data_IF_748760302836
#
_entry.id   IF_748760302836
#
_cell.length_a   1.000
_cell.length_b   1.000
_cell.length_c   1.000
_cell.angle_alpha   90.00
_cell.angle_beta   90.00
_cell.angle_gamma   90.00
#
_symmetry.space_group_name_H-M   'P 1'
#
loop_
_entity.id
_entity.type
_entity.pdbx_description
1 polymer ?
#
# COMPACT_ATOMS: atom_id res chain seq x y z
N UNK A 1 -13.00 -4.08 22.04
CA UNK A 1 -11.94 -4.56 21.05
C UNK A 1 -10.90 -5.23 21.86
N UNK A 2 -10.37 -6.22 21.45
CA UNK A 2 -9.83 -7.02 21.82
C UNK A 2 -8.51 -6.29 22.43
N UNK A 3 -7.37 -6.56 23.28
CA UNK A 3 -6.49 -5.14 23.05
C UNK A 3 -5.44 -6.26 23.11
N UNK A 4 -5.46 -7.65 22.18
CA UNK A 4 -4.54 -8.18 21.54
C UNK A 4 -2.85 -7.23 21.34
N UNK A 5 -3.48 -6.43 20.51
CA UNK A 5 -2.11 -5.42 20.12
C UNK A 5 -2.88 -3.93 20.85
N UNK A 6 -2.04 -3.02 22.02
CA UNK A 6 -2.12 -2.24 22.16
C UNK A 6 -2.24 -0.88 21.37
N UNK A 7 -2.81 -0.39 20.74
CA UNK A 7 -2.54 0.19 19.71
C UNK A 7 -1.58 1.39 19.99
N UNK A 8 -1.49 2.43 21.30
CA UNK A 8 -1.55 3.06 21.55
C UNK A 8 0.45 3.11 21.85
N UNK A 9 0.61 1.22 22.03
CA UNK A 9 2.20 1.23 22.65
C UNK A 9 2.72 0.52 21.46
N UNK A 10 2.43 0.23 20.41
CA UNK A 10 2.23 -0.41 19.18
C UNK A 10 2.96 -0.02 17.91
N UNK A 11 4.05 0.50 17.98
CA UNK A 11 5.36 1.11 16.85
C UNK A 11 5.24 0.28 15.68
N UNK A 12 5.56 1.39 14.31
CA UNK A 12 5.64 0.81 13.22
C UNK A 12 7.21 0.12 13.14
N UNK A 13 7.74 -0.32 14.16
CA UNK A 13 8.62 -0.87 14.27
C UNK A 13 7.95 -2.66 14.37
N UNK A 14 7.21 -2.72 15.31
CA UNK A 14 6.60 -3.91 15.19
C UNK A 14 5.89 -4.44 14.71
N UNK A 15 5.29 -3.64 14.03
CA UNK A 15 4.49 -3.62 12.38
C UNK A 15 5.34 -4.16 11.75
N UNK A 16 6.36 -3.63 11.38
CA UNK A 16 7.34 -4.40 10.41
C UNK A 16 8.05 -5.60 10.72
N UNK A 17 8.58 -5.39 12.15
CA UNK A 17 8.66 -7.09 12.63
C UNK A 17 7.79 -8.18 12.23
N UNK A 18 6.56 -8.20 12.78
CA UNK A 18 5.52 -9.08 12.60
C UNK A 18 5.30 -9.19 11.08
N UNK A 19 5.53 -8.36 10.21
CA UNK A 19 4.87 -8.45 8.65
C UNK A 19 5.97 -9.24 8.01
N UNK A 20 7.49 -8.81 8.94
CA UNK A 20 8.73 -9.59 8.04
C UNK A 20 8.59 -11.06 7.88
N UNK A 21 8.58 -11.27 9.81
CA UNK A 21 8.48 -12.94 9.75
C UNK A 21 7.51 -13.69 9.07
N UNK A 22 5.98 -13.08 8.88
CA UNK A 22 4.90 -13.91 8.42
C UNK A 22 5.63 -13.55 6.85
N UNK A 23 6.07 -12.57 6.04
CA UNK A 23 6.47 -12.94 4.76
C UNK A 23 7.95 -13.92 4.54
N UNK A 24 8.52 -13.65 5.23
CA UNK A 24 9.61 -14.74 5.37
C UNK A 24 9.25 -16.21 5.30
N UNK A 25 7.84 -17.05 6.50
CA UNK A 25 7.35 -17.83 6.56
C UNK A 25 6.74 -18.15 5.56
N UNK A 26 5.46 -17.34 4.54
CA UNK A 26 4.68 -17.89 3.73
C UNK A 26 5.96 -17.99 2.04
N UNK A 27 6.94 -17.29 2.45
CA UNK A 27 7.55 -17.66 1.11
C UNK A 27 8.47 -19.02 1.42
N UNK A 28 8.68 -19.55 2.45
CA UNK A 28 9.29 -20.58 2.77
C UNK A 28 8.55 -21.49 2.41
N UNK A 29 6.78 -21.71 3.01
CA UNK A 29 5.64 -22.48 2.43
C UNK A 29 5.38 -22.28 0.80
N UNK A 30 5.39 -21.13 0.05
CA UNK A 30 5.61 -21.48 -1.26
C UNK A 30 6.39 -22.23 -2.17
N UNK A 31 7.77 -22.11 -1.16
CA UNK A 31 8.79 -22.77 -1.95
C UNK A 31 8.87 -24.52 -1.43
N UNK A 32 8.81 -25.09 -0.30
CA UNK A 32 8.44 -25.64 0.28
C UNK A 32 7.46 -26.94 -0.46
N UNK A 33 6.19 -25.98 -0.79
CA UNK A 33 4.74 -26.91 -1.18
C UNK A 33 4.62 -26.37 -2.81
N UNK A 34 5.39 -25.73 -3.87
CA UNK A 34 5.10 -25.38 -4.80
C UNK A 34 3.78 -24.84 -5.33
N UNK A 35 3.75 -23.52 -3.89
CA UNK A 35 2.00 -23.19 -4.07
C UNK A 35 2.09 -22.76 -5.25
N UNK A 36 0.83 -22.39 -6.31
CA UNK A 36 0.43 -21.61 -7.36
C UNK A 36 0.12 -20.80 -6.26
N UNK A 37 -0.10 -19.59 -7.35
CA UNK A 37 -0.90 -18.17 -7.12
C UNK A 37 -1.85 -18.55 -7.72
N UNK A 38 -2.74 -18.01 -6.32
CA UNK A 38 -4.47 -18.02 -6.49
C UNK A 38 -5.48 -17.53 -7.64
N UNK A 39 -4.42 -16.19 -7.66
CA UNK A 39 -4.86 -15.60 -9.39
C UNK A 39 -3.75 -15.20 -9.52
N UNK A 40 -3.84 -15.02 -11.12
CA UNK A 40 -2.97 -14.73 -11.92
C UNK A 40 -3.60 -13.37 -12.64
N UNK A 41 -2.84 -11.91 -12.23
CA UNK A 41 -3.01 -10.76 -13.24
C UNK A 41 -1.84 -11.13 -14.82
N UNK A 42 -1.58 -12.13 -14.90
CA UNK A 42 -0.77 -12.24 -15.97
C UNK A 42 0.47 -11.68 -15.61
N UNK A 43 1.10 -11.75 -16.59
CA UNK A 43 2.95 -10.89 -16.63
C UNK A 43 2.37 -9.42 -16.10
N UNK A 44 1.62 -8.61 -16.07
CA UNK A 44 1.52 -7.42 -15.56
C UNK A 44 1.37 -7.17 -14.09
N UNK A 45 0.76 -8.15 -13.51
CA UNK A 45 0.63 -8.28 -11.99
C UNK A 45 1.84 -7.86 -11.22
N UNK A 46 1.30 -6.81 -9.90
CA UNK A 46 2.84 -6.38 -9.34
C UNK A 46 3.67 -7.73 -8.92
N UNK A 47 3.22 -8.66 -8.38
CA UNK A 47 3.64 -10.24 -7.61
C UNK A 47 2.79 -11.44 -7.96
N UNK A 48 3.50 -12.44 -7.82
CA UNK A 48 2.67 -13.84 -8.16
C UNK A 48 1.63 -13.70 -6.61
N UNK A 49 2.28 -13.06 -5.54
CA UNK A 49 1.32 -13.57 -4.25
C UNK A 49 1.52 -12.55 -3.33
N UNK A 50 2.25 -11.54 -3.36
CA UNK A 50 2.20 -10.30 -2.30
C UNK A 50 1.87 -9.00 -2.99
N UNK A 51 1.22 -8.28 -2.34
CA UNK A 51 1.17 -7.02 -2.84
C UNK A 51 1.13 -6.29 -1.24
N UNK A 52 0.54 -6.43 -0.20
CA UNK A 52 0.97 -5.50 1.06
C UNK A 52 2.97 -5.34 1.64
N UNK A 53 3.52 -6.45 1.18
CA UNK A 53 4.98 -6.45 1.88
C UNK A 53 5.49 -5.32 0.96
N UNK A 54 4.94 -4.42 -0.58
CA UNK A 54 5.86 -3.21 -1.48
C UNK A 54 5.49 -2.29 -0.73
N UNK A 55 3.85 -2.09 -0.52
CA UNK A 55 3.68 -0.71 0.14
C UNK A 55 4.10 -0.25 1.78
N UNK A 56 4.54 -1.34 2.86
CA UNK A 56 5.04 -1.48 3.93
C UNK A 56 6.21 -1.08 3.47
N UNK A 57 6.98 -1.85 2.54
CA UNK A 57 8.62 -1.45 2.19
C UNK A 57 8.79 0.04 1.56
N UNK A 58 7.76 0.68 0.56
CA UNK A 58 7.87 1.87 0.08
C UNK A 58 7.63 3.08 1.25
N UNK A 59 6.73 2.65 2.05
CA UNK A 59 6.66 3.55 3.28
C UNK A 59 8.02 3.71 4.02
N UNK A 60 8.81 2.63 4.58
CA UNK A 60 10.09 2.73 4.89
C UNK A 60 11.06 3.86 4.39
N UNK A 61 10.49 3.78 3.40
CA UNK A 61 11.53 5.06 2.20
C UNK A 61 11.01 6.16 2.54
N UNK A 62 10.09 6.53 2.73
CA UNK A 62 8.75 7.95 2.82
C UNK A 62 9.51 8.74 4.13
N UNK A 63 10.05 9.68 4.09
CA UNK A 63 10.05 10.87 4.96
C UNK A 63 8.77 11.51 5.59
N UNK A 64 8.04 10.91 5.85
CA UNK A 64 6.42 11.78 6.57
C UNK A 64 6.16 12.56 6.85
N UNK A 65 7.70 13.39 7.80
CA UNK A 65 7.25 13.84 9.07
C UNK A 65 7.83 15.51 7.84
N UNK A 66 8.38 15.23 6.65
CA UNK A 66 8.42 16.26 5.65
C UNK A 66 7.49 16.08 4.39
N UNK A 67 6.82 15.26 4.36
CA UNK A 67 5.40 15.27 3.51
C UNK A 67 4.17 16.50 4.53
N UNK A 68 4.78 16.48 5.82
CA UNK A 68 3.36 17.22 6.85
C UNK A 68 3.88 18.70 6.69
N UNK A 69 5.00 18.92 6.67
CA UNK A 69 5.74 20.24 6.79
C UNK A 69 5.16 21.32 5.22
N UNK A 70 5.17 20.64 4.09
CA UNK A 70 4.55 21.00 2.75
C UNK A 70 5.47 21.27 1.69
N UNK A 71 6.98 21.06 2.55
CA UNK A 71 8.28 21.24 1.73
C UNK A 71 7.96 20.41 0.38
N UNK A 72 8.19 21.30 -0.77
CA UNK A 72 8.13 20.67 -1.90
C UNK A 72 9.34 19.91 -2.28
N UNK A 73 9.07 18.50 -2.33
CA UNK A 73 9.89 17.52 -2.54
C UNK A 73 10.51 17.10 -3.71
N UNK A 74 11.58 18.32 -4.11
CA UNK A 74 12.62 18.63 -4.94
C UNK A 74 13.86 18.30 -4.61
N UNK A 75 14.27 18.63 -3.47
CA UNK A 75 15.47 18.38 -2.18
C UNK A 75 15.41 17.13 -1.94
N UNK A 76 14.30 15.97 -1.94
CA UNK A 76 14.44 15.00 -1.11
C UNK A 76 14.84 13.65 -1.55
N UNK A 77 15.83 13.89 -2.91
CA UNK A 77 15.88 12.68 -3.90
C UNK A 77 17.27 11.78 -3.69
N UNK A 78 18.12 12.09 -2.46
CA UNK A 78 19.03 11.45 -1.72
C UNK A 78 19.10 10.98 -0.14
N UNK A 79 18.39 11.46 0.53
CA UNK A 79 18.53 11.61 2.19
C UNK A 79 18.32 10.92 3.21
N UNK A 80 18.42 9.27 2.98
CA UNK A 80 18.78 8.60 4.09
C UNK A 80 19.95 7.91 3.70
N UNK A 81 20.47 6.92 2.25
CA UNK A 81 21.53 6.50 1.92
C UNK A 81 21.81 6.79 0.14
N UNK A 82 21.48 7.20 -0.62
CA UNK A 82 21.47 7.46 -1.73
C UNK A 82 20.54 6.08 -2.80
N UNK A 83 19.77 5.84 -2.12
CA UNK A 83 18.62 4.42 -2.21
C UNK A 83 17.14 5.37 -3.22
N UNK A 84 17.61 5.46 -4.46
CA UNK A 84 16.39 5.74 -5.39
C UNK A 84 15.66 4.07 -5.53
N UNK A 85 14.12 4.55 -6.24
CA UNK A 85 13.47 3.70 -6.03
C UNK A 85 14.22 2.28 -7.00
N UNK A 86 15.01 3.43 -7.86
CA UNK A 86 16.28 2.68 -9.66
C UNK A 86 17.29 1.47 -8.96
N UNK A 87 17.69 2.07 -7.81
CA UNK A 87 18.48 1.01 -6.86
C UNK A 87 18.08 -0.56 -6.13
N UNK A 88 17.21 -0.61 -6.14
CA UNK A 88 16.40 -2.29 -6.23
C UNK A 88 16.39 -3.05 -7.27
N UNK A 89 16.85 -2.32 -8.71
CA UNK A 89 17.44 -3.21 -9.50
C UNK A 89 19.14 -3.61 -9.57
N UNK A 90 19.75 -3.03 -8.74
CA UNK A 90 21.38 -3.07 -8.71
C UNK A 90 21.16 -4.34 -7.52
N UNK A 91 21.90 -5.84 -8.09
CA UNK A 91 22.23 -6.76 -7.08
C UNK A 91 22.64 -6.39 -5.61
N UNK A 92 23.86 -5.34 -6.08
CA UNK A 92 24.76 -5.47 -4.66
C UNK A 92 23.88 -4.53 -3.61
N UNK A 93 22.91 -3.86 -4.34
CA UNK A 93 22.37 -2.72 -2.99
C UNK A 93 21.27 -3.53 -2.58
N UNK A 94 20.62 -4.70 -3.56
CA UNK A 94 19.49 -5.53 -3.02
C UNK A 94 20.17 -6.53 -2.30
N UNK A 95 21.12 -7.10 -2.18
CA UNK A 95 21.83 -7.91 -1.39
C UNK A 95 22.31 -7.02 -0.11
N UNK A 96 22.19 -5.97 -0.15
CA UNK A 96 22.62 -5.41 1.71
C UNK A 96 21.51 -5.07 2.48
N UNK A 97 20.29 -4.44 1.60
CA UNK A 97 19.25 -4.19 1.63
C UNK A 97 17.76 -4.86 1.80
N UNK A 98 18.05 -6.31 1.42
CA UNK A 98 16.91 -7.12 1.67
C UNK A 98 16.63 -7.12 3.21
N UNK A 99 17.58 -6.90 4.22
CA UNK A 99 16.90 -7.29 5.66
C UNK A 99 16.88 -6.05 6.34
N UNK A 100 16.85 -5.10 5.47
CA UNK A 100 16.56 -3.74 6.05
C UNK A 100 14.99 -3.08 5.63
N UNK A 101 14.62 -3.72 4.62
CA UNK A 101 13.39 -3.10 4.15
C UNK A 101 12.73 -4.23 3.29
N UNK A 102 10.99 -4.00 3.29
CA UNK A 102 10.33 -5.04 3.08
C UNK A 102 10.64 -5.33 1.50
N UNK A 103 10.51 -3.84 0.45
CA UNK A 103 10.44 -3.68 -0.57
C UNK A 103 11.92 -4.56 -0.92
N UNK A 104 12.93 -4.49 -0.74
CA UNK A 104 14.17 -4.82 -1.45
C UNK A 104 14.32 -6.72 -0.81
N UNK A 105 13.66 -6.96 0.14
CA UNK A 105 13.63 -8.17 0.28
C UNK A 105 12.82 -8.81 -0.21
N UNK A 106 11.35 -8.23 -0.82
CA UNK A 106 10.49 -8.95 -1.78
C UNK A 106 11.28 -9.05 -3.43
N UNK A 107 12.29 -7.75 -3.55
CA UNK A 107 12.70 -8.06 -4.91
C UNK A 107 13.32 -8.75 -5.17
N UNK A 108 14.34 -9.02 -4.07
CA UNK A 108 15.19 -9.58 -4.16
C UNK A 108 14.61 -11.44 -3.97
N UNK A 109 14.09 -11.68 -3.93
CA UNK A 109 12.68 -13.15 -3.31
C UNK A 109 12.57 -13.55 -4.91
N UNK A 110 12.36 -12.57 -5.74
CA UNK A 110 11.78 -12.32 -7.28
C UNK A 110 12.87 -13.06 -7.95
N UNK A 111 14.31 -12.31 -7.95
CA UNK A 111 15.42 -12.44 -8.49
C UNK A 111 16.06 -13.74 -8.29
N UNK A 112 15.33 -14.70 -7.11
CA UNK A 112 15.74 -15.93 -6.65
C UNK A 112 14.54 -17.02 -7.04
N UNK A 113 13.48 -16.44 -8.01
CA UNK A 113 12.93 -17.61 -8.19
C UNK A 113 12.36 -17.40 -9.53
N UNK A 114 12.64 -16.34 -10.10
CA UNK A 114 12.49 -16.00 -11.70
C UNK A 114 14.06 -15.52 -12.56
N UNK A 115 13.90 -16.48 -13.49
CA UNK A 115 15.10 -16.49 -14.39
C UNK A 115 14.86 -15.48 -15.55
N UNK A 116 16.08 -15.01 -15.89
CA UNK A 116 15.82 -13.83 -17.05
C UNK A 116 16.00 -12.31 -16.54
N UNK A 117 16.52 -11.55 -17.85
CA UNK A 117 15.88 -9.97 -17.18
C UNK A 117 14.59 -9.69 -16.89
N UNK A 118 14.82 -8.76 -15.06
CA UNK A 118 13.50 -8.34 -14.31
C UNK A 118 12.22 -7.67 -14.98
N UNK A 119 12.75 -6.46 -16.44
CA UNK A 119 11.97 -6.21 -17.23
C UNK A 119 10.80 -7.17 -18.04
N UNK A 120 10.81 -8.34 -17.87
CA UNK A 120 10.38 -9.74 -18.42
C UNK A 120 9.59 -10.10 -17.76
N UNK A 121 9.64 -10.65 -17.06
CA UNK A 121 9.25 -11.33 -15.72
C UNK A 121 8.31 -10.42 -14.51
N UNK A 122 8.64 -8.85 -14.33
CA UNK A 122 8.34 -8.33 -13.69
C UNK A 122 8.32 -7.05 -13.97
N UNK A 123 7.47 -6.83 -15.47
CA UNK A 123 7.29 -5.59 -16.03
C UNK A 123 7.24 -4.03 -15.73
N UNK A 124 5.76 -4.65 -14.49
CA UNK A 124 5.41 -3.74 -13.25
C UNK A 124 5.89 -3.07 -12.61
N UNK A 125 6.63 -4.21 -11.58
CA UNK A 125 7.78 -3.49 -10.75
C UNK A 125 8.95 -2.60 -11.18
N UNK A 126 9.23 -3.16 -12.38
CA UNK A 126 10.72 -2.59 -12.88
C UNK A 126 10.42 -1.31 -14.00
N UNK A 127 8.75 -1.16 -14.15
CA UNK A 127 8.23 0.55 -14.24
C UNK A 127 8.14 1.58 -13.40
N UNK A 128 7.95 1.34 -11.85
CA UNK A 128 7.70 1.95 -10.82
C UNK A 128 8.82 2.17 -10.41
N UNK A 129 9.76 1.34 -10.06
CA UNK A 129 11.07 1.13 -9.93
C UNK A 129 11.86 2.00 -10.81
N UNK A 130 11.71 2.24 -12.00
CA UNK A 130 12.75 3.56 -13.23
C UNK A 130 12.05 4.81 -13.63
N UNK A 131 10.74 4.48 -12.94
CA UNK A 131 10.01 5.78 -13.24
C UNK A 131 9.50 6.84 -12.09
N UNK A 132 9.60 6.62 -10.80
CA UNK A 132 8.69 7.13 -10.01
C UNK A 132 10.08 7.49 -8.92
N UNK A 133 9.18 7.99 -7.70
CA UNK A 133 9.86 8.55 -6.33
C UNK A 133 9.21 7.58 -5.16
N UNK A 134 9.57 7.04 -4.39
CA UNK A 134 9.19 6.31 -2.85
C UNK A 134 8.02 6.95 -2.45
N UNK A 135 7.77 8.41 -2.56
CA UNK A 135 6.71 9.10 -2.07
C UNK A 135 5.40 8.23 -3.17
N UNK A 136 5.62 8.74 -4.45
CA UNK A 136 5.07 7.85 -5.28
C UNK A 136 4.20 6.62 -5.46
N UNK A 137 5.37 5.82 -5.36
CA UNK A 137 5.17 4.68 -5.23
C UNK A 137 4.51 4.11 -4.01
N UNK A 138 4.53 4.53 -2.43
CA UNK A 138 4.40 4.08 -2.00
C UNK A 138 2.47 4.64 -1.98
N UNK A 139 2.12 5.78 -2.53
CA UNK A 139 0.58 6.38 -3.01
C UNK A 139 -0.01 5.23 -3.83
N UNK A 140 1.06 5.09 -4.93
CA UNK A 140 0.28 4.18 -6.12
C UNK A 140 0.01 2.85 -5.89
N UNK A 141 1.01 2.21 -4.72
CA UNK A 141 1.39 1.08 -4.20
C UNK A 141 -0.51 1.05 -3.29
N UNK A 142 -0.20 2.04 -2.33
CA UNK A 142 -1.58 1.50 -1.06
C UNK A 142 -2.96 1.56 -2.40
N UNK A 143 -3.25 2.46 -3.97
CA UNK A 143 -4.11 2.71 -4.70
C UNK A 143 -4.31 1.51 -5.52
N UNK A 144 -3.42 0.86 -6.07
CA UNK A 144 -3.37 -0.33 -6.49
C UNK A 144 -4.02 -1.77 -5.74
N UNK A 145 -3.78 -1.58 -4.06
CA UNK A 145 -4.01 -2.30 -3.35
C UNK A 145 -5.59 -2.23 -3.17
N UNK A 146 -6.07 -1.08 -3.05
CA UNK A 146 -7.80 -1.05 -3.27
C UNK A 146 -8.68 -1.68 -4.32
N UNK A 147 -7.43 -0.99 -5.11
CA UNK A 147 -8.47 -1.47 -7.09
C UNK A 147 -8.10 -3.20 -7.02
N UNK A 148 -6.74 -3.82 -7.07
CA UNK A 148 -6.42 -4.98 -7.54
C UNK A 148 -7.00 -6.00 -6.13
N UNK A 149 -6.95 -5.77 -5.22
CA UNK A 149 -7.42 -6.39 -3.97
C UNK A 149 -8.44 -6.09 -2.88
N UNK A 150 -8.57 -5.61 -2.55
CA UNK A 150 -10.17 -4.69 -2.02
C UNK A 150 -11.75 -4.78 -2.99
N UNK A 151 -11.05 -4.32 -4.36
CA UNK A 151 -12.12 -4.01 -4.69
C UNK A 151 -12.45 -5.70 -5.86
N UNK A 152 -11.18 -6.47 -5.78
CA UNK A 152 -11.77 -7.37 -6.46
C UNK A 152 -12.27 -8.73 -6.34
N UNK A 153 -13.79 -9.17 -6.27
CA UNK A 153 -14.55 -10.36 -5.98
C UNK A 153 -13.77 -11.19 -5.81
N UNK A 154 -12.93 -11.87 -7.00
CA UNK A 154 -12.83 -13.20 -7.00
C UNK A 154 -10.86 -13.35 -5.98
N UNK A 155 -10.29 -12.18 -5.30
CA UNK A 155 -9.61 -11.95 -4.72
C UNK A 155 -10.37 -12.08 -2.71
N UNK A 156 -11.30 -11.09 -2.93
CA UNK A 156 -11.73 -11.09 -1.61
C UNK A 156 -12.95 -11.95 -0.70
N UNK A 157 -13.44 -12.85 -2.02
CA UNK A 157 -14.94 -13.90 -1.97
C UNK A 157 -14.38 -14.58 -0.55
N UNK A 158 -13.31 -15.12 -0.33
CA UNK A 158 -12.77 -15.31 1.09
C UNK A 158 -12.34 -14.69 2.22
N UNK A 159 -12.81 -14.08 2.25
CA UNK A 159 -12.76 -13.08 3.53
C UNK A 159 -13.94 -12.67 4.40
N UNK A 160 -13.55 -13.42 5.49
CA UNK A 160 -14.60 -13.57 6.58
C UNK A 160 -14.88 -12.32 7.13
N UNK A 161 -15.92 -12.53 7.33
CA UNK A 161 -16.74 -11.52 8.26
C UNK A 161 -17.36 -12.45 9.66
N UNK A 162 -17.37 -11.55 10.85
CA UNK A 162 -17.46 -11.84 12.26
C UNK A 162 -17.62 -10.57 13.03
N UNK A 163 -18.34 -11.02 14.31
CA UNK A 163 -18.44 -10.09 15.02
C UNK A 163 -17.67 -8.96 15.68
N UNK A 164 -16.54 -9.76 15.99
CA UNK A 164 -15.49 -9.38 16.75
C UNK A 164 -14.10 -8.62 16.14
N UNK A 165 -14.23 -8.54 14.91
CA UNK A 165 -12.67 -7.86 14.04
C UNK A 165 -13.67 -7.11 13.07
N UNK A 166 -14.28 -8.13 12.15
CA UNK A 166 -14.41 -7.31 10.93
C UNK A 166 -16.38 -7.42 10.84
N UNK A 167 -17.21 -7.42 11.51
CA UNK A 167 -18.66 -6.88 11.49
C UNK A 167 -19.01 -6.53 9.77
N UNK A 168 -19.87 -7.60 9.50
CA UNK A 168 -20.95 -7.35 8.33
C UNK A 168 -21.99 -6.44 8.34
N UNK A 169 -21.48 -4.99 8.68
CA UNK A 169 -22.62 -3.85 9.13
C UNK A 169 -22.64 -2.84 8.35
N UNK A 170 -23.51 -2.08 8.01
CA UNK A 170 -23.46 -0.93 7.57
C UNK A 170 -23.07 0.71 8.55
N UNK A 171 -21.80 0.99 8.40
CA UNK A 171 -21.10 1.81 8.98
C UNK A 171 -22.13 3.03 10.05
N UNK A 172 -23.11 3.29 9.04
CA UNK A 172 -23.78 4.89 9.55
C UNK A 172 -24.83 4.36 10.29
N UNK A 173 -25.49 3.22 10.15
CA UNK A 173 -26.47 2.69 10.65
C UNK A 173 -26.68 1.34 11.63
N UNK A 174 -25.29 0.79 11.56
CA UNK A 174 -25.47 -0.28 12.41
C UNK A 174 -26.17 -1.65 11.80
N UNK A 175 -26.56 -1.44 10.93
CA UNK A 175 -27.84 -2.62 10.45
C UNK A 175 -26.79 -3.73 9.86
N UNK A 176 -27.40 -4.92 9.74
CA UNK A 176 -26.56 -6.04 8.97
C UNK A 176 -26.84 -5.42 7.67
N UNK A 177 -25.59 -6.04 7.04
CA UNK A 177 -25.88 -5.56 5.49
C UNK A 177 -26.06 -7.33 5.19
N UNK A 178 -27.05 -7.17 3.50
CA UNK A 178 -27.91 -8.67 3.19
C UNK A 178 -26.52 -9.65 2.89
N UNK A 179 -26.54 -10.73 2.87
CA UNK A 179 -26.18 -12.14 3.12
C UNK A 179 -26.46 -12.84 1.59
N UNK A 180 -25.56 -13.39 1.20
CA UNK A 180 -26.05 -13.90 -0.12
C UNK A 180 -25.52 -15.35 -0.05
N UNK A 181 -27.00 -15.82 -0.10
CA UNK A 181 -26.24 -17.26 -0.52
C UNK A 181 -26.31 -17.78 -1.27
N UNK A 182 -25.85 -18.77 -1.84
CA UNK A 182 -25.81 -19.40 -3.30
C UNK A 182 -27.17 -20.03 -3.65
N UNK A 183 -28.07 -19.68 -4.20
CA UNK A 183 -28.87 -20.34 -4.59
C UNK A 183 -28.65 -21.81 -5.49
N UNK A 184 -29.19 -22.69 -5.10
CA UNK A 184 -29.09 -24.22 -5.65
C UNK A 184 -29.37 -24.08 -6.83
N UNK A 185 -28.38 -24.15 -7.68
CA UNK A 185 -28.05 -23.60 -9.39
C UNK A 185 -29.09 -24.50 -9.92
N UNK A 186 -30.16 -23.97 -10.52
CA UNK A 186 -31.05 -24.90 -11.64
C UNK A 186 -29.92 -24.10 -12.65
N UNK A 187 -29.42 -24.83 -13.35
CA UNK A 187 -28.37 -24.76 -14.44
C UNK A 187 -29.28 -24.45 -15.74
N UNK A 188 -29.21 -23.10 -15.67
CA UNK A 188 -30.14 -22.81 -17.73
C UNK A 188 -29.13 -21.92 -17.61
N UNK A 189 -28.40 -21.98 -18.56
CA UNK A 189 -26.76 -20.63 -19.04
C UNK A 189 -27.51 -19.94 -19.96
N UNK A 190 -27.15 -19.01 -19.61
CA UNK A 190 -26.61 -17.76 -20.58
C UNK A 190 -25.72 -16.53 -20.35
N UNK A 191 -24.73 -16.51 -20.46
CA UNK A 191 -23.46 -15.66 -20.10
C UNK A 191 -23.84 -14.21 -20.84
N UNK A 192 -23.97 -13.46 -20.24
CA UNK A 192 -24.29 -12.04 -20.03
C UNK A 192 -22.86 -11.48 -19.48
N UNK A 193 -22.61 -10.66 -20.52
CA UNK A 193 -21.19 -9.84 -20.44
C UNK A 193 -21.72 -8.36 -19.32
N UNK A 194 -21.75 -8.45 -18.04
CA UNK A 194 -22.25 -7.17 -17.08
C UNK A 194 -20.98 -6.88 -16.54
N UNK A 195 -20.60 -5.42 -17.12
CA UNK A 195 -20.11 -4.76 -16.47
C UNK A 195 -20.49 -3.94 -14.82
N UNK A 196 -19.96 -4.85 -14.21
CA UNK A 196 -20.62 -4.93 -12.69
C UNK A 196 -19.62 -4.18 -11.91
N UNK A 197 -19.35 -2.87 -11.97
CA UNK A 197 -19.00 -2.19 -10.53
C UNK A 197 -19.28 -2.59 -9.54
N UNK A 198 -18.75 -2.90 -8.56
CA UNK A 198 -19.53 -3.52 -7.71
C UNK A 198 -19.78 -2.11 -6.48
N UNK A 199 -20.56 -2.32 -5.63
CA UNK A 199 -21.06 -1.13 -4.79
C UNK A 199 -19.87 -0.56 -3.67
N UNK A 200 -18.82 -1.83 -3.50
CA UNK A 200 -17.61 -1.97 -3.34
C UNK A 200 -16.62 -0.58 -3.63
N UNK A 201 -16.84 -0.76 -5.21
CA UNK A 201 -15.53 0.19 -6.00
C UNK A 201 -16.26 1.18 -5.41
N UNK A 202 -17.50 2.02 -5.63
CA UNK A 202 -17.94 3.23 -5.42
C UNK A 202 -17.78 3.72 -4.46
N UNK A 203 -18.26 2.96 -3.69
CA UNK A 203 -17.86 3.23 -1.75
C UNK A 203 -16.26 3.54 -1.60
N UNK A 204 -15.20 2.98 -2.20
CA UNK A 204 -14.42 3.01 -2.02
C UNK A 204 -13.35 4.44 -2.67
N UNK A 205 -14.04 4.45 -3.92
CA UNK A 205 -13.48 5.74 -4.78
C UNK A 205 -13.89 6.72 -4.28
N UNK A 206 -14.85 7.06 -3.43
CA UNK A 206 -15.57 7.91 -2.43
C UNK A 206 -14.77 8.11 -0.71
N UNK A 207 -14.73 6.98 -0.54
CA UNK A 207 -13.30 7.28 0.34
C UNK A 207 -12.06 7.42 -0.10
N UNK A 208 -11.46 6.99 -0.77
CA UNK A 208 -10.63 7.65 -1.29
C UNK A 208 -10.29 9.57 -1.55
N UNK A 209 -11.62 9.77 -2.58
CA UNK A 209 -11.58 11.25 -2.71
C UNK A 209 -11.62 12.14 -1.03
N UNK A 210 -12.61 11.09 -0.44
CA UNK A 210 -12.04 11.66 0.71
C UNK A 210 -11.05 12.30 1.86
N UNK A 211 -10.30 10.90 1.41
CA UNK A 211 -9.05 11.10 2.33
C UNK A 211 -7.78 11.75 1.16
N UNK A 212 -8.27 11.91 -0.44
CA UNK A 212 -7.03 13.04 -1.01
C UNK A 212 -8.10 14.49 -0.40
N UNK A 213 -8.77 14.22 -0.66
CA UNK A 213 -9.26 15.91 -0.03
C UNK A 213 -9.61 16.15 1.72
N UNK A 214 -9.00 15.12 2.57
CA UNK A 214 -8.28 15.10 3.46
C UNK A 214 -7.41 15.89 3.54
N UNK A 215 -6.33 15.25 2.80
CA UNK A 215 -4.83 15.53 2.48
C UNK A 215 -5.07 16.77 1.97
N UNK A 216 -5.22 17.13 1.37
CA UNK A 216 -5.64 18.56 0.76
C UNK A 216 -5.94 19.31 1.53
N UNK A 217 -6.98 19.54 2.29
CA UNK A 217 -6.96 20.36 3.25
C UNK A 217 -5.98 20.94 4.48
N UNK A 218 -5.73 19.18 4.91
CA UNK A 218 -4.44 19.29 5.31
C UNK A 218 -3.60 20.36 5.03
N UNK A 219 -2.72 20.22 3.63
CA UNK A 219 -1.99 20.97 2.73
C UNK A 219 -2.35 22.16 3.34
N UNK A 220 -4.38 22.71 2.81
CA UNK A 220 -4.22 24.03 2.74
C UNK A 220 -4.24 24.62 4.00
N UNK A 221 -5.11 24.18 5.34
CA UNK A 221 -4.76 24.56 6.72
C UNK A 221 -3.31 25.15 6.85
N UNK A 222 -2.59 24.09 6.52
CA UNK A 222 -0.93 24.40 6.79
C UNK A 222 -0.73 26.00 5.84
N UNK A 223 -1.33 26.05 4.89
CA UNK A 223 -0.83 27.18 3.84
C UNK A 223 -1.81 28.70 4.35
N UNK A 224 -2.46 28.13 5.09
CA UNK A 224 -2.95 29.51 6.08
C UNK A 224 -2.54 29.68 7.45
N UNK A 225 -1.77 29.29 7.99
CA UNK A 225 -1.18 29.25 9.21
C UNK A 225 0.20 30.60 8.93
N UNK A 226 0.86 30.96 7.73
CA UNK A 226 1.87 32.02 7.85
C UNK A 226 1.61 33.74 7.69
N UNK A 227 0.45 33.90 7.81
CA UNK A 227 0.01 35.11 6.88
C UNK A 227 -0.35 36.04 7.94
N UNK A 228 -0.35 35.89 9.80
CA UNK A 228 -0.42 36.78 10.39
C UNK A 228 1.06 36.77 11.68
N UNK A 229 1.76 37.66 10.76
CA UNK A 229 2.70 38.29 11.35
C UNK A 229 2.78 39.20 11.93
N UNK A 230 2.37 40.36 12.34
CA UNK A 230 1.94 41.73 12.06
C UNK A 230 3.93 42.56 12.24
N UNK A 231 3.77 43.68 11.36
CA UNK A 231 4.68 44.42 11.11
C UNK A 231 4.48 45.25 12.65
N UNK A 232 6.14 45.32 13.10
CA UNK A 232 6.48 46.09 14.18
C UNK A 232 8.19 46.69 13.67
N UNK A 233 7.26 48.03 13.61
CA UNK A 233 8.48 49.20 13.27
C UNK A 233 9.54 49.09 14.67
N UNK A 234 10.99 48.96 14.20
CA UNK A 234 12.34 49.53 14.75
C UNK A 234 12.61 50.81 15.55
N UNK A 235 12.78 50.95 16.65
CA UNK A 235 12.59 52.04 17.54
C UNK A 235 14.28 52.36 17.80
N UNK A 236 14.65 53.47 17.34
CA UNK A 236 16.07 53.74 17.33
C UNK A 236 16.09 54.77 19.09
N UNK A 237 16.68 53.87 19.89
CA UNK A 237 17.93 54.84 20.40
C UNK A 237 18.91 54.33 21.22
N UNK A 238 20.14 54.99 20.84
CA UNK A 238 21.04 55.20 21.42
C UNK A 238 21.17 54.60 22.86
N UNK A 239 23.15 53.83 23.33
CA UNK A 239 24.07 54.79 23.18
C UNK A 239 25.65 53.77 22.33
#
# INVERSE_FOLDING_TARGET
>A
MCDILPRDETTGTDYLIIFSRYYDFVRALIQTYTLEPAGSHGVWGLDDHFHLIYILGACQMVDFSRLESGEKSMEALNYRMGLTPSSVLNPNVLRRNRTRNLFYNAVAFIHRVKFGPFNEHSPLLYEISTSKSWEKIAQGMLKMYYGEVLSKFPVVQHFYFGHVMFPWIERGTLRELPESYPEEEEINGEEQDVNFRSEGEIAMDSLYRRRENELARLSEKAGKGQGEVSSHEPTERAD
#
